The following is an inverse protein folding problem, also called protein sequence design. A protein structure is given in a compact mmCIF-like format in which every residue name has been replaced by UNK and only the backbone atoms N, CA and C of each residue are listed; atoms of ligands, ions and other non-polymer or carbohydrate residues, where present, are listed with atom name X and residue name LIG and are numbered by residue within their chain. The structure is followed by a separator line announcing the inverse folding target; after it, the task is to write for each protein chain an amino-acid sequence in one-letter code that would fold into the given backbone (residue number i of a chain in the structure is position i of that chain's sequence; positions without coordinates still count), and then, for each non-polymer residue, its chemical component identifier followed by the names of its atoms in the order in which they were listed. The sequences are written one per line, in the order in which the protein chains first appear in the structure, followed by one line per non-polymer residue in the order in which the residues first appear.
data_IF_873750207562
#
_entry.id   IF_873750207562
#
_cell.length_a   1.000
_cell.length_b   1.000
_cell.length_c   1.000
_cell.angle_alpha   90.00
_cell.angle_beta   90.00
_cell.angle_gamma   90.00
#
_symmetry.space_group_name_H-M   'P 1'
#
loop_
_entity.id
_entity.type
_entity.pdbx_description
1 polymer ?
#
# COMPACT_ATOMS: atom_id res chain seq x y z
N UNK A 1 16.37 20.14 8.46
CA UNK A 1 15.24 20.12 7.81
C UNK A 1 14.18 20.82 8.95
N UNK A 2 13.33 21.32 7.69
CA UNK A 2 12.11 22.69 8.67
C UNK A 2 11.45 21.43 9.87
N UNK A 3 11.81 22.04 11.26
CA UNK A 3 10.73 21.69 12.47
C UNK A 3 9.30 21.75 12.06
N UNK A 4 8.79 22.70 11.21
CA UNK A 4 6.90 22.61 10.56
C UNK A 4 6.75 21.62 9.68
N UNK A 5 7.28 21.03 8.86
CA UNK A 5 7.20 19.73 8.01
C UNK A 5 6.46 18.89 8.50
N UNK A 6 5.52 17.76 8.31
CA UNK A 6 4.82 16.82 9.08
C UNK A 6 5.84 15.75 8.64
N UNK A 7 6.41 15.23 9.30
CA UNK A 7 7.66 13.93 9.50
C UNK A 7 6.88 12.50 8.53
N UNK A 8 6.89 12.65 7.17
CA UNK A 8 6.82 11.72 6.20
C UNK A 8 7.47 11.01 6.05
N UNK A 9 7.25 9.33 7.42
CA UNK A 9 7.98 8.50 7.22
C UNK A 9 8.47 7.88 5.75
N UNK A 10 7.85 7.96 4.91
CA UNK A 10 8.47 7.61 3.71
C UNK A 10 9.86 8.73 2.76
N UNK A 11 9.98 9.44 3.16
CA UNK A 11 10.63 10.64 2.79
C UNK A 11 12.18 10.23 3.92
N UNK A 12 11.59 10.61 5.20
CA UNK A 12 12.74 10.20 6.25
C UNK A 12 13.46 9.12 5.67
N UNK A 13 13.04 8.00 5.87
CA UNK A 13 13.63 6.28 6.30
C UNK A 13 14.01 6.03 4.64
N UNK A 14 13.58 7.12 3.84
CA UNK A 14 13.94 6.69 2.13
C UNK A 14 13.24 5.28 1.90
N UNK A 15 11.84 5.12 2.42
CA UNK A 15 11.21 3.68 2.31
C UNK A 15 9.48 4.13 1.34
N UNK A 16 9.34 3.74 0.51
CA UNK A 16 8.42 3.88 -0.14
C UNK A 16 6.83 3.01 0.07
N UNK A 17 7.64 2.62 0.95
CA UNK A 17 6.53 1.44 1.77
C UNK A 17 6.01 1.71 3.21
N UNK A 18 6.90 2.15 3.67
CA UNK A 18 6.65 3.32 4.89
C UNK A 18 5.04 4.51 5.63
N UNK A 19 4.20 3.78 4.53
CA UNK A 19 2.76 4.71 4.91
C UNK A 19 2.80 4.33 6.43
N UNK A 20 1.75 4.77 6.90
CA UNK A 20 1.00 4.80 8.09
C UNK A 20 0.26 3.50 8.63
N UNK A 21 -0.43 2.93 7.87
CA UNK A 21 -1.05 1.79 8.02
C UNK A 21 0.45 0.44 8.28
N UNK A 22 0.86 0.49 6.98
CA UNK A 22 1.79 -0.60 6.82
C UNK A 22 3.09 -0.40 8.50
N UNK A 23 3.49 0.79 8.21
CA UNK A 23 4.76 1.29 9.30
C UNK A 23 3.65 0.87 11.01
N UNK A 24 2.37 0.97 11.24
CA UNK A 24 1.52 0.58 11.84
C UNK A 24 1.73 -1.20 12.53
N UNK A 25 1.06 -1.63 11.19
CA UNK A 25 1.16 -3.21 10.91
C UNK A 25 2.44 -3.65 11.83
N UNK A 26 3.74 -3.25 10.75
CA UNK A 26 4.63 -3.78 11.03
C UNK A 26 5.64 -3.51 13.07
N UNK A 27 5.11 -2.38 13.40
CA UNK A 27 5.26 -2.19 14.54
C UNK A 27 4.33 -3.16 15.32
N UNK A 28 2.63 -3.28 15.21
CA UNK A 28 2.17 -4.16 16.03
C UNK A 28 2.57 -5.63 16.31
N UNK A 29 2.61 -5.93 14.61
CA UNK A 29 3.43 -7.53 14.37
C UNK A 29 4.69 -7.58 15.25
N UNK A 30 5.37 -6.86 15.58
CA UNK A 30 7.02 -7.15 16.00
C UNK A 30 6.10 -7.03 17.91
N UNK A 31 5.30 -6.11 18.27
CA UNK A 31 5.12 -5.65 19.63
C UNK A 31 4.97 -6.96 20.03
N UNK A 32 3.63 -7.55 19.56
CA UNK A 32 2.67 -8.80 19.50
C UNK A 32 3.28 -10.09 19.36
N UNK A 33 4.91 -10.35 18.91
CA UNK A 33 5.54 -11.52 18.35
C UNK A 33 4.52 -12.64 16.78
N UNK A 34 3.78 -11.94 16.76
CA UNK A 34 2.88 -12.45 15.38
C UNK A 34 3.25 -11.67 14.16
N UNK A 35 2.87 -12.61 13.22
CA UNK A 35 2.29 -11.44 11.76
C UNK A 35 0.65 -11.89 11.48
N UNK A 36 0.10 -12.85 12.52
CA UNK A 36 -1.44 -12.35 12.66
C UNK A 36 -2.21 -11.33 13.32
N UNK A 37 -2.21 -10.25 13.07
CA UNK A 37 -3.23 -9.47 13.88
C UNK A 37 -5.08 -9.52 13.91
N UNK A 38 -5.53 -11.19 13.46
CA UNK A 38 -7.06 -11.35 13.98
C UNK A 38 -7.43 -10.63 15.31
N UNK A 39 -8.33 -10.35 15.20
CA UNK A 39 -8.84 -9.40 16.28
C UNK A 39 -8.58 -7.95 17.19
N UNK A 40 -7.45 -7.52 16.00
CA UNK A 40 -7.19 -6.53 16.26
C UNK A 40 -8.05 -5.26 14.94
N UNK A 41 -7.88 -4.33 15.47
CA UNK A 41 -8.41 -2.99 14.43
C UNK A 41 -7.66 -1.63 14.06
N UNK A 42 -7.75 -1.68 13.03
CA UNK A 42 -6.79 -0.33 13.16
C UNK A 42 -7.95 0.92 12.18
N UNK A 43 -7.03 2.02 12.62
CA UNK A 43 -7.75 3.25 12.34
C UNK A 43 -6.71 3.64 11.85
N UNK A 44 -7.33 4.25 10.75
CA UNK A 44 -6.34 5.35 9.44
C UNK A 44 -6.84 6.96 9.42
N UNK A 45 -6.58 7.62 8.99
CA UNK A 45 -6.70 9.10 8.52
C UNK A 45 -7.66 9.12 7.60
N UNK A 46 -7.06 8.24 6.34
CA UNK A 46 -7.19 8.42 5.08
C UNK A 46 -8.02 7.02 4.51
N UNK A 47 -8.79 6.96 3.55
CA UNK A 47 -9.18 5.66 3.56
C UNK A 47 -7.53 4.85 2.28
N UNK A 48 -7.33 3.73 2.55
CA UNK A 48 -5.88 2.92 2.41
C UNK A 48 -5.59 2.83 1.07
N UNK A 49 -4.80 3.05 0.60
CA UNK A 49 -4.24 3.03 -0.74
C UNK A 49 -3.99 1.67 -0.99
N UNK A 50 -3.80 1.36 -2.36
CA UNK A 50 -3.84 -0.38 -2.49
C UNK A 50 -3.01 -1.03 -2.33
N UNK A 51 -1.76 -0.92 -1.33
CA UNK A 51 -0.32 -1.27 -1.21
C UNK A 51 -1.11 -1.45 0.55
N UNK A 52 -1.36 -0.29 1.15
CA UNK A 52 -1.96 -0.46 2.77
C UNK A 52 -3.16 -1.26 2.72
N UNK A 53 -4.19 -1.72 2.29
CA UNK A 53 -5.52 -2.36 2.03
C UNK A 53 -4.82 -3.69 1.69
N UNK A 54 -4.08 -4.12 0.91
CA UNK A 54 -3.10 -5.69 1.16
C UNK A 54 -2.62 -5.57 2.19
N UNK A 55 -1.60 -4.58 2.41
CA UNK A 55 -1.25 -5.33 4.08
C UNK A 55 -1.96 -5.48 5.26
N UNK A 56 -3.20 -4.68 5.30
CA UNK A 56 -4.68 -4.81 5.91
C UNK A 56 -5.01 -6.44 6.22
N UNK A 57 -4.87 -7.03 5.08
CA UNK A 57 -5.86 -8.55 4.52
C UNK A 57 -4.85 -9.14 4.77
N UNK A 58 -3.84 -8.73 4.44
CA UNK A 58 -2.44 -10.20 5.09
C UNK A 58 -2.32 -10.09 6.21
N UNK A 59 -2.11 -8.96 7.03
CA UNK A 59 -2.39 -8.82 8.64
C UNK A 59 -3.38 -9.68 9.49
N UNK A 60 -3.96 -9.83 8.46
CA UNK A 60 -5.53 -10.28 8.88
C UNK A 60 -6.63 -9.43 9.81
N UNK A 61 -6.17 -8.19 9.90
CA UNK A 61 -7.52 -7.00 10.18
C UNK A 61 -8.56 -7.25 10.33
N UNK A 62 -9.04 -7.09 11.53
CA UNK A 62 -10.76 -7.74 11.72
C UNK A 62 -11.52 -6.35 11.24
N UNK A 63 -10.88 -5.06 11.30
CA UNK A 63 -11.86 -4.30 10.77
C UNK A 63 -11.02 -3.16 10.52
N UNK A 64 -11.30 -2.15 9.57
CA UNK A 64 -10.25 -1.01 8.89
C UNK A 64 -11.66 0.22 9.08
N UNK A 65 -11.06 1.46 9.93
CA UNK A 65 -12.02 2.40 10.13
C UNK A 65 -11.13 3.01 9.90
N UNK A 66 -11.60 4.49 9.25
CA UNK A 66 -10.72 5.70 7.93
C UNK A 66 -11.83 6.99 8.19
N UNK A 67 -11.20 8.57 8.37
CA UNK A 67 -10.49 9.30 8.75
C UNK A 67 -11.73 9.83 7.40
N UNK A 68 -10.68 10.31 6.45
CA UNK A 68 -11.47 10.92 5.23
C UNK A 68 -11.40 9.72 4.02
N UNK A 69 -12.39 9.66 3.02
CA UNK A 69 -12.75 9.02 1.62
C UNK A 69 -11.21 9.76 0.78
N UNK A 70 -11.40 8.38 0.01
CA UNK A 70 -10.34 8.56 -1.45
C UNK A 70 -10.33 10.52 -1.95
N UNK A 71 -12.17 10.57 -2.33
CA UNK A 71 -12.79 11.33 -2.99
C UNK A 71 -12.60 12.80 -2.13
N UNK A 72 -12.49 12.81 -0.49
CA UNK A 72 -13.06 14.01 0.48
C UNK A 72 -11.28 14.49 0.44
N UNK A 73 -10.78 13.69 0.31
CA UNK A 73 -8.92 14.14 0.26
C UNK A 73 -8.98 14.89 -1.17
N UNK A 74 -8.98 14.02 -2.17
CA UNK A 74 -9.25 14.46 -3.32
C UNK A 74 -9.70 16.06 -3.49
N UNK A 75 -11.19 16.11 -3.01
CA UNK A 75 -11.92 17.12 -2.89
C UNK A 75 -11.44 18.62 -2.45
N UNK A 76 -10.30 17.99 -0.85
CA UNK A 76 -9.68 19.12 -0.26
C UNK A 76 -9.13 20.15 -0.69
N UNK A 77 -7.93 19.48 -1.60
CA UNK A 77 -7.25 20.19 -2.39
C UNK A 77 -6.76 21.15 -3.20
N UNK A 78 -6.58 22.34 -2.94
CA UNK A 78 -7.11 23.65 -3.99
C UNK A 78 -5.77 23.32 -4.62
N UNK A 79 -6.39 24.19 -6.02
CA UNK A 79 -5.40 23.95 -7.16
C UNK A 79 -4.11 24.52 -7.23
N UNK A 80 -2.85 23.99 -7.47
CA UNK A 80 -2.37 24.89 -8.55
C UNK A 80 -1.58 23.78 -9.57
N UNK A 81 -2.18 23.74 -10.61
CA UNK A 81 -2.33 23.15 -11.95
C UNK A 81 -0.80 23.10 -12.50
N UNK A 82 0.12 23.69 -12.21
CA UNK A 82 1.35 24.35 -12.51
C UNK A 82 2.56 23.23 -12.58
N UNK A 83 2.65 22.47 -11.87
CA UNK A 83 3.47 21.06 -11.31
C UNK A 83 3.15 19.75 -12.19
N UNK A 84 1.94 19.14 -12.50
CA UNK A 84 2.01 18.34 -13.34
C UNK A 84 0.67 18.42 -14.05
N UNK A 85 0.26 17.42 -15.21
CA UNK A 85 -0.66 17.79 -16.02
C UNK A 85 -1.67 17.11 -15.67
N UNK A 86 -3.08 16.70 -16.49
CA UNK A 86 -3.91 16.62 -16.62
C UNK A 86 -4.18 14.86 -16.09
N UNK A 87 -3.66 14.66 -14.93
CA UNK A 87 -3.88 13.44 -14.45
C UNK A 87 -4.56 13.60 -13.11
N UNK A 88 -5.59 13.06 -12.59
CA UNK A 88 -6.79 13.15 -11.82
C UNK A 88 -6.18 13.91 -10.40
N UNK A 89 -6.79 14.77 -9.44
CA UNK A 89 -7.00 15.59 -8.55
C UNK A 89 -6.25 14.96 -7.42
N UNK A 90 -5.99 13.64 -7.88
CA UNK A 90 -5.45 12.98 -6.21
C UNK A 90 -3.47 13.10 -6.74
N UNK A 91 -3.58 12.75 -7.84
CA UNK A 91 -2.32 12.92 -8.61
C UNK A 91 -1.37 14.10 -8.17
N UNK A 92 -2.81 15.43 -8.07
CA UNK A 92 -1.74 16.77 -8.59
C UNK A 92 -1.44 17.44 -7.37
N UNK A 93 -1.52 16.66 -6.03
CA UNK A 93 -0.33 16.52 -5.00
C UNK A 93 0.55 15.75 -4.70
N UNK A 94 0.87 14.82 -5.32
CA UNK A 94 1.82 14.08 -5.49
C UNK A 94 1.62 12.50 -4.62
N UNK A 95 0.16 11.98 -4.57
CA UNK A 95 -0.21 10.68 -4.16
C UNK A 95 -1.20 10.41 -4.98
N UNK A 96 -0.62 9.14 -5.42
CA UNK A 96 -0.61 8.33 -6.43
C UNK A 96 -1.67 7.35 -6.46
N UNK A 97 -2.59 6.92 -5.27
CA UNK A 97 -3.51 6.29 -4.96
C UNK A 97 -4.57 5.90 -5.77
N UNK A 98 -5.40 6.88 -6.37
CA UNK A 98 -6.11 6.02 -7.44
C UNK A 98 -5.67 5.67 -8.41
N UNK A 99 -4.48 6.22 -9.19
CA UNK A 99 -3.79 5.57 -10.22
C UNK A 99 -3.63 4.30 -9.97
N UNK A 100 -3.39 3.94 -9.13
CA UNK A 100 -3.09 2.52 -8.57
C UNK A 100 -4.44 1.43 -8.20
N UNK A 101 -5.19 2.39 -7.28
CA UNK A 101 -6.69 1.58 -7.67
C UNK A 101 -7.07 1.03 -9.09
N UNK A 102 -6.85 1.71 -10.13
CA UNK A 102 -7.14 1.95 -11.66
C UNK A 102 -6.31 1.33 -12.07
N UNK A 103 -5.05 1.08 -11.72
CA UNK A 103 -4.22 0.07 -12.33
C UNK A 103 -4.44 -1.24 -11.92
N UNK A 104 -5.32 -1.81 -10.92
CA UNK A 104 -5.61 -2.92 -10.14
C UNK A 104 -6.46 -3.23 -10.62
N UNK A 105 -7.11 -2.88 -11.06
CA UNK A 105 -8.87 -3.52 -12.04
C UNK A 105 -8.61 -3.66 -13.32
N UNK A 106 -7.40 -3.91 -14.13
CA UNK A 106 -7.11 -4.18 -15.30
C UNK A 106 -5.48 -3.90 -15.77
N UNK A 107 -4.67 -4.70 -14.93
CA UNK A 107 -3.10 -4.68 -14.40
C UNK A 107 -2.52 -5.12 -16.17
N UNK A 108 -2.74 -4.18 -17.20
CA UNK A 108 -1.62 -3.93 -18.10
C UNK A 108 -0.15 -3.49 -18.59
N UNK A 109 0.73 -3.82 -19.07
CA UNK A 109 1.66 -2.61 -19.60
C UNK A 109 1.40 -1.51 -20.02
N UNK A 110 1.76 -0.64 -19.60
CA UNK A 110 1.49 1.57 -20.63
C UNK A 110 2.69 1.50 -20.69
N UNK A 111 2.24 3.14 -21.29
CA UNK A 111 3.83 3.78 -21.16
C UNK A 111 4.39 3.80 -20.20
N UNK A 112 4.16 4.04 -18.66
CA UNK A 112 4.92 4.21 -17.29
C UNK A 112 5.97 2.47 -17.35
N UNK A 113 5.06 1.48 -17.44
CA UNK A 113 5.23 0.70 -16.75
C UNK A 113 4.93 -0.75 -17.72
N UNK A 114 6.14 -1.50 -17.68
CA UNK A 114 5.87 -3.28 -18.19
C UNK A 114 5.11 -4.35 -16.90
N UNK A 115 4.31 -4.65 -17.09
CA UNK A 115 4.06 -5.61 -16.79
C UNK A 115 3.88 -6.95 -18.20
N UNK A 116 4.40 -7.79 -17.94
CA UNK A 116 4.82 -9.20 -19.61
C UNK A 116 4.71 -10.24 -18.58
N UNK A 117 4.97 -11.21 -18.87
CA UNK A 117 4.24 -12.36 -18.31
C UNK A 117 5.40 -12.90 -19.25
N UNK A 118 6.44 -13.47 -18.36
CA UNK A 118 7.93 -14.31 -18.76
C UNK A 118 8.17 -15.27 -17.97
N UNK A 119 7.83 -16.50 -18.37
CA UNK A 119 8.19 -18.02 -17.78
C UNK A 119 9.68 -18.20 -18.39
N UNK A 120 10.41 -18.17 -16.87
CA UNK A 120 11.28 -18.88 -16.98
C UNK A 120 11.57 -20.50 -16.72
N UNK A 121 12.32 -20.79 -16.89
CA UNK A 121 12.55 -22.11 -16.81
C UNK A 121 12.23 -22.63 -15.15
N UNK A 122 11.64 -23.60 -14.68
CA UNK A 122 11.23 -24.11 -13.54
C UNK A 122 10.52 -23.04 -12.60
N UNK A 123 10.08 -22.07 -12.87
CA UNK A 123 9.06 -21.11 -12.54
C UNK A 123 8.02 -21.69 -11.26
N UNK A 124 7.70 -22.93 -11.26
CA UNK A 124 6.55 -23.26 -10.84
C UNK A 124 7.53 -24.26 -9.04
N UNK A 125 8.91 -24.31 -9.71
CA UNK A 125 9.56 -25.25 -8.39
C UNK A 125 9.60 -24.40 -7.08
N UNK A 126 9.24 -23.19 -6.68
CA UNK A 126 9.24 -22.37 -5.55
C UNK A 126 8.09 -22.99 -4.65
N UNK A 127 6.40 -22.79 -5.47
CA UNK A 127 5.10 -23.43 -4.72
C UNK A 127 5.17 -25.36 -4.90
N UNK A 128 5.87 -25.80 -5.45
CA UNK A 128 6.13 -27.00 -5.61
C UNK A 128 6.83 -27.72 -4.30
N UNK A 129 8.22 -26.83 -3.40
CA UNK A 129 8.72 -26.87 -3.14
C UNK A 129 7.73 -26.61 -1.47
N UNK A 130 7.29 -25.24 -1.52
CA UNK A 130 6.32 -24.93 -0.81
C UNK A 130 5.19 -26.00 -0.21
N UNK A 131 4.74 -26.85 -1.01
CA UNK A 131 3.37 -27.74 -1.19
C UNK A 131 4.20 -28.92 -0.17
N UNK A 132 5.21 -29.20 -0.96
CA UNK A 132 5.91 -30.85 -0.36
C UNK A 132 6.73 -30.37 1.71
N UNK A 133 6.63 -29.17 1.54
CA UNK A 133 7.12 -28.77 3.14
C UNK A 133 6.66 -29.13 4.13
N UNK A 134 6.32 -29.82 5.33
CA UNK A 134 5.98 -30.62 6.20
C UNK A 134 5.58 -29.65 7.34
N UNK A 135 6.88 -28.43 7.46
CA UNK A 135 6.99 -27.41 8.72
C UNK A 135 6.29 -26.20 8.39
N UNK A 136 5.83 -25.82 7.11
CA UNK A 136 5.43 -24.67 6.56
C UNK A 136 4.24 -23.85 7.51
N UNK A 137 4.18 -22.84 7.96
CA UNK A 137 2.99 -22.08 8.40
C UNK A 137 2.40 -21.19 7.24
N UNK A 138 1.33 -21.48 6.82
CA UNK A 138 0.22 -20.29 6.30
C UNK A 138 -0.12 -19.49 6.77
N UNK A 139 0.16 -18.31 5.71
CA UNK A 139 -0.13 -16.57 6.33
C UNK A 139 -1.22 -16.55 5.14
#
# INVERSE_FOLDING_TARGET
MDPKAPSITVLVNKDPTAHAEVTTIRNACKKLGTFDLSGCTIYTSCYPCPMCMGACLWARLEAIYYGASAEQVIASLKRDQKIWGPKSRAAAIGFDDKAFHDFLKNPKSDEHRKLEHLPAKDYLRPFEMWSKMSTKTSY
#
